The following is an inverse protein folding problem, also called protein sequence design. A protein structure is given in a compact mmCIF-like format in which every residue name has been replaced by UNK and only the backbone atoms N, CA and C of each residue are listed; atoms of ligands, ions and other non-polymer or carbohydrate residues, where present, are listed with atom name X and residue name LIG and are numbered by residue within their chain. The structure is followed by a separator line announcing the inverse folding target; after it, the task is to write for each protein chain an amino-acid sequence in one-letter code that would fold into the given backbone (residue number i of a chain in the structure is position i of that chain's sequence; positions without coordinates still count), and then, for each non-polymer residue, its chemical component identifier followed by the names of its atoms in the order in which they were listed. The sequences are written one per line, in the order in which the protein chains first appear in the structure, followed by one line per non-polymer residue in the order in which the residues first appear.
data_IF_888361373020
#
_entry.id   IF_888361373020
#
_cell.length_a   1.000
_cell.length_b   1.000
_cell.length_c   1.000
_cell.angle_alpha   90.00
_cell.angle_beta   90.00
_cell.angle_gamma   90.00
#
_symmetry.space_group_name_H-M   'P 1'
#
loop_
_entity.id
_entity.type
_entity.pdbx_description
1 polymer ?
#
# COMPACT_ATOMS: atom_id res chain seq x y z
N UNK A 1 -18.35 10.32 -0.64
CA UNK A 1 -17.91 9.75 0.35
C UNK A 1 -16.51 9.45 0.26
N UNK A 2 -15.68 10.09 0.53
CA UNK A 2 -14.22 9.88 0.79
C UNK A 2 -13.92 8.62 1.27
N UNK A 3 -13.47 7.68 0.59
CA UNK A 3 -12.57 6.36 0.82
C UNK A 3 -11.56 6.85 2.24
N UNK A 4 -11.92 6.35 3.02
CA UNK A 4 -11.14 6.79 4.29
C UNK A 4 -9.69 6.12 4.05
N UNK A 5 -9.13 6.81 3.52
CA UNK A 5 -7.54 6.23 3.36
C UNK A 5 -6.95 5.43 4.48
N UNK A 6 -7.49 4.27 4.87
CA UNK A 6 -6.75 3.32 6.03
C UNK A 6 -5.70 2.58 5.60
N UNK A 7 -4.80 3.41 5.30
CA UNK A 7 -3.54 3.11 5.17
C UNK A 7 -3.36 2.28 6.86
N UNK A 8 -3.64 0.80 7.11
CA UNK A 8 -3.19 0.27 8.22
C UNK A 8 -1.97 0.31 9.22
N UNK A 9 -1.81 1.78 9.89
CA UNK A 9 -0.42 1.46 10.55
C UNK A 9 -0.35 0.04 11.47
N UNK A 10 0.81 -0.45 10.94
CA UNK A 10 1.17 -1.79 11.32
C UNK A 10 1.16 -2.35 12.66
N UNK A 11 1.35 -0.91 13.75
CA UNK A 11 0.70 -0.72 15.01
C UNK A 11 -0.41 -0.88 15.29
N UNK A 12 -1.18 -0.72 14.62
CA UNK A 12 -2.81 -0.77 14.52
C UNK A 12 -3.73 -1.76 14.75
N UNK A 13 -2.74 -2.33 14.00
CA UNK A 13 -3.49 -4.15 13.60
C UNK A 13 -2.66 -5.09 14.78
N UNK A 14 -1.31 -4.89 15.00
CA UNK A 14 -1.17 -5.53 16.29
C UNK A 14 -2.12 -5.43 17.33
N UNK A 15 -1.80 -3.62 18.13
CA UNK A 15 -2.81 -3.30 18.89
C UNK A 15 -4.18 -3.98 18.99
N UNK A 16 -5.05 -4.25 17.80
CA UNK A 16 -6.12 -4.68 17.45
C UNK A 16 -6.54 -5.90 18.31
N UNK A 17 -5.20 -7.10 17.68
CA UNK A 17 -4.95 -8.32 18.17
C UNK A 17 -5.01 -8.48 19.21
N UNK A 18 -3.64 -7.93 20.35
CA UNK A 18 -4.14 -7.80 21.60
C UNK A 18 -5.30 -7.55 22.16
N UNK A 19 -5.78 -6.41 21.58
CA UNK A 19 -7.24 -6.59 22.27
C UNK A 19 -8.23 -7.70 22.27
N UNK A 20 -8.20 -7.90 21.34
CA UNK A 20 -9.17 -8.84 21.08
C UNK A 20 -8.49 -10.15 21.97
N UNK A 21 -7.15 -10.39 22.28
CA UNK A 21 -6.80 -11.91 23.26
C UNK A 21 -7.23 -11.12 24.30
N UNK A 22 -7.30 -9.93 24.45
CA UNK A 22 -7.24 -9.97 25.75
C UNK A 22 -8.76 -10.05 26.39
N UNK A 23 -9.52 -9.31 25.42
CA UNK A 23 -11.24 -10.01 25.24
C UNK A 23 -11.41 -11.36 25.27
N UNK A 24 -10.65 -12.11 24.46
CA UNK A 24 -11.51 -13.50 24.57
C UNK A 24 -10.47 -14.17 26.19
N UNK A 25 -9.15 -13.89 26.63
CA UNK A 25 -8.85 -13.99 28.23
C UNK A 25 -10.29 -13.66 28.97
N UNK A 26 -11.19 -12.43 29.02
CA UNK A 26 -11.81 -12.65 29.71
C UNK A 26 -13.66 -13.16 29.99
N UNK A 27 -13.37 -14.05 28.81
CA UNK A 27 -14.58 -14.58 28.25
C UNK A 27 -13.94 -16.34 28.74
N UNK A 28 -14.38 -16.76 30.16
CA UNK A 28 -13.81 -18.36 30.82
C UNK A 28 -13.83 -19.56 29.77
N UNK A 29 -15.66 -19.08 28.71
CA UNK A 29 -16.10 -20.72 28.17
C UNK A 29 -15.57 -20.89 26.85
N UNK A 30 -14.95 -19.49 26.14
CA UNK A 30 -14.47 -19.52 24.87
C UNK A 30 -13.30 -20.69 24.52
N UNK A 31 -13.92 -21.54 23.56
CA UNK A 31 -12.59 -22.95 22.98
C UNK A 31 -12.25 -22.06 21.63
N UNK A 32 -11.29 -22.74 21.63
CA UNK A 32 -10.63 -22.19 20.40
C UNK A 32 -11.48 -21.88 18.82
N UNK A 33 -12.18 -23.25 18.51
CA UNK A 33 -13.54 -23.26 17.34
C UNK A 33 -14.46 -21.58 17.38
N UNK A 34 -14.55 -21.22 18.76
CA UNK A 34 -15.41 -20.01 18.92
C UNK A 34 -14.08 -18.74 19.05
N UNK A 35 -12.97 -19.07 19.48
CA UNK A 35 -12.38 -17.75 18.83
C UNK A 35 -12.13 -17.27 17.64
N UNK A 36 -11.83 -18.10 16.79
CA UNK A 36 -11.47 -18.28 14.75
C UNK A 36 -12.69 -17.49 14.68
N UNK A 37 -14.28 -18.26 15.02
CA UNK A 37 -15.30 -17.97 14.64
C UNK A 37 -15.68 -16.33 14.80
N UNK A 38 -15.01 -16.26 16.58
CA UNK A 38 -15.59 -14.63 16.51
C UNK A 38 -14.90 -13.34 16.25
N UNK A 39 -13.36 -14.07 15.83
CA UNK A 39 -12.53 -12.81 15.11
C UNK A 39 -12.81 -12.84 13.49
N UNK A 40 -13.20 -14.32 12.91
CA UNK A 40 -13.57 -13.52 11.75
C UNK A 40 -15.23 -12.91 11.10
N UNK A 41 -15.69 -12.75 12.56
CA UNK A 41 -17.17 -12.26 12.72
C UNK A 41 -16.94 -10.42 12.91
N UNK A 42 -15.84 -10.76 13.86
CA UNK A 42 -15.63 -8.88 14.07
C UNK A 42 -14.53 -8.26 12.89
N UNK A 43 -14.21 -9.09 12.14
CA UNK A 43 -13.52 -8.70 11.31
C UNK A 43 -13.98 -7.87 9.63
N UNK A 44 -13.27 -6.74 9.38
CA UNK A 44 -13.83 -6.52 7.97
C UNK A 44 -14.09 -7.25 7.33
N UNK A 45 -14.78 -6.83 6.05
CA UNK A 45 -15.77 -7.23 4.97
C UNK A 45 -13.84 -7.70 4.18
N UNK A 46 -13.21 -6.90 3.93
CA UNK A 46 -11.62 -6.74 3.40
C UNK A 46 -11.16 -8.01 3.68
N UNK A 47 -10.61 -7.82 4.74
CA UNK A 47 -9.60 -8.44 5.49
C UNK A 47 -10.01 -10.36 5.62
N UNK A 48 -11.34 -10.55 5.82
CA UNK A 48 -11.89 -11.51 5.42
C UNK A 48 -11.93 -12.35 4.14
N UNK A 49 -11.79 -11.49 2.99
CA UNK A 49 -11.85 -11.55 1.79
C UNK A 49 -10.70 -12.43 1.53
N UNK A 50 -9.29 -11.20 2.14
CA UNK A 50 -8.06 -12.01 2.41
C UNK A 50 -6.99 -12.95 2.87
N UNK A 51 -8.28 -13.57 4.13
CA UNK A 51 -7.80 -14.57 4.68
C UNK A 51 -8.24 -15.98 4.16
N UNK A 52 -9.99 -15.68 3.47
CA UNK A 52 -10.33 -16.69 2.57
C UNK A 52 -9.55 -16.77 1.49
N UNK A 53 -8.88 -16.01 1.42
CA UNK A 53 -7.79 -16.29 -0.52
C UNK A 53 -6.39 -17.34 0.52
N UNK A 54 -6.13 -16.49 1.42
CA UNK A 54 -5.28 -17.19 2.19
C UNK A 54 -5.24 -18.43 2.94
N UNK A 55 -6.37 -19.08 2.86
CA UNK A 55 -6.60 -20.39 3.92
C UNK A 55 -6.79 -21.45 2.67
N UNK A 56 -6.37 -21.54 1.41
CA UNK A 56 -6.51 -22.51 0.44
C UNK A 56 -6.12 -23.60 0.37
N UNK A 57 -6.37 -24.54 0.64
CA UNK A 57 -7.69 -25.20 0.30
C UNK A 57 -9.08 -25.33 1.46
N UNK A 58 -8.20 -25.17 3.03
CA UNK A 58 -8.82 -25.13 4.22
C UNK A 58 -9.86 -24.10 4.22
N UNK A 59 -10.58 -23.92 4.62
CA UNK A 59 -11.83 -23.18 5.35
C UNK A 59 -10.86 -22.28 6.15
N UNK A 60 -11.76 -21.13 6.26
CA UNK A 60 -10.63 -20.14 7.61
C UNK A 60 -11.33 -20.49 8.59
N UNK A 61 -12.49 -21.01 9.02
CA UNK A 61 -12.75 -21.30 10.47
C UNK A 61 -11.77 -22.59 10.59
N UNK A 62 -11.26 -22.99 9.98
CA UNK A 62 -10.60 -24.54 10.62
C UNK A 62 -9.01 -24.48 10.65
N UNK A 63 -8.98 -23.25 10.05
CA UNK A 63 -7.51 -22.18 10.90
C UNK A 63 -7.62 -22.29 12.52
N UNK A 64 -6.24 -22.05 13.10
CA UNK A 64 -6.15 -21.93 14.50
C UNK A 64 -5.80 -20.64 13.98
N UNK A 65 -6.17 -19.62 15.80
CA UNK A 65 -5.95 -18.27 15.82
C UNK A 65 -5.01 -17.62 15.39
N UNK A 66 -4.02 -18.30 16.09
CA UNK A 66 -2.57 -18.05 15.88
C UNK A 66 -1.93 -17.97 14.50
N UNK A 67 -2.39 -18.95 13.60
CA UNK A 67 -1.91 -19.25 11.84
C UNK A 67 -3.02 -17.86 11.44
N UNK A 68 -4.09 -17.38 11.69
CA UNK A 68 -4.58 -16.61 11.03
C UNK A 68 -4.33 -14.72 11.43
N UNK A 69 -3.44 -14.90 12.74
CA UNK A 69 -2.81 -13.70 13.28
C UNK A 69 -1.55 -13.68 12.33
N UNK A 70 -1.00 -14.28 12.34
CA UNK A 70 0.14 -14.56 11.58
C UNK A 70 0.51 -14.41 9.89
N UNK A 71 -0.66 -14.71 9.33
CA UNK A 71 -0.85 -14.69 7.73
C UNK A 71 -1.34 -13.06 8.14
N UNK A 72 -2.00 -12.35 8.78
CA UNK A 72 -2.50 -11.28 8.78
C UNK A 72 -1.50 -10.14 8.40
N UNK A 73 -0.68 -10.63 10.23
CA UNK A 73 0.44 -10.04 10.31
C UNK A 73 1.56 -9.86 9.24
N UNK A 74 1.86 -10.71 8.18
CA UNK A 74 2.37 -10.84 7.23
C UNK A 74 2.15 -10.11 5.79
N UNK A 75 0.82 -10.45 5.56
CA UNK A 75 -0.07 -9.53 4.36
C UNK A 75 0.06 -7.88 5.39
N UNK A 76 -0.11 -7.17 6.15
CA UNK A 76 0.17 -6.36 6.72
C UNK A 76 1.68 -5.54 6.67
N UNK A 77 2.60 -6.65 6.94
CA UNK A 77 4.28 -6.37 6.71
C UNK A 77 4.34 -6.32 5.51
N UNK A 78 3.74 -7.35 4.32
CA UNK A 78 4.30 -7.32 2.98
C UNK A 78 3.61 -5.86 2.05
N UNK A 79 2.64 -5.49 2.75
CA UNK A 79 2.23 -3.97 2.47
C UNK A 79 3.01 -2.91 2.95
N UNK A 80 3.23 -2.80 3.58
CA UNK A 80 3.84 -1.67 3.88
C UNK A 80 5.41 -2.00 3.48
N UNK A 81 5.88 -2.52 3.61
CA UNK A 81 6.99 -2.67 2.73
C UNK A 81 7.39 -2.59 0.83
N UNK A 82 6.35 -3.12 0.63
CA UNK A 82 6.38 -2.66 -0.92
C UNK A 82 5.81 -1.52 -1.26
N UNK A 83 4.69 -0.76 -0.45
CA UNK A 83 4.46 1.08 -0.71
C UNK A 83 5.74 1.33 0.12
N UNK A 84 6.63 1.22 1.35
CA UNK A 84 7.55 2.05 1.28
C UNK A 84 8.74 1.90 0.38
N UNK A 85 8.82 0.80 -0.28
CA UNK A 85 9.59 1.06 -2.07
C UNK A 85 8.98 1.95 -3.02
N UNK A 86 7.78 1.38 -3.37
CA UNK A 86 7.06 2.05 -4.45
C UNK A 86 7.44 3.69 -3.87
N UNK A 87 6.65 3.84 -2.88
CA UNK A 87 6.95 5.62 -2.34
C UNK A 87 8.45 5.99 -2.84
N UNK A 88 9.65 5.18 -3.03
CA UNK A 88 10.57 5.60 -3.21
C UNK A 88 11.00 5.51 -4.42
N UNK A 89 10.78 4.63 -5.07
CA UNK A 89 10.74 4.88 -6.68
C UNK A 89 9.84 5.53 -7.58
N UNK A 90 8.63 5.76 -6.86
CA UNK A 90 7.92 6.98 -7.12
C UNK A 90 8.70 8.05 -7.31
N UNK A 91 9.10 8.87 -6.44
CA UNK A 91 10.52 9.99 -5.65
C UNK A 91 11.21 9.71 -6.82
N UNK A 92 11.85 9.11 -6.79
CA UNK A 92 12.90 8.95 -7.81
C UNK A 92 12.65 9.31 -9.26
N UNK A 93 11.73 8.40 -10.25
CA UNK A 93 11.07 8.30 -11.52
C UNK A 93 10.41 9.90 -11.35
N UNK A 94 9.71 10.47 -10.30
CA UNK A 94 8.77 12.01 -10.88
C UNK A 94 10.71 12.85 -10.67
N UNK A 95 11.36 12.77 -10.10
CA UNK A 95 12.61 13.77 -10.16
C UNK A 95 13.31 13.45 -11.26
N UNK A 96 13.38 12.52 -11.55
CA UNK A 96 14.11 11.98 -12.85
C UNK A 96 13.48 12.77 -14.27
N UNK A 97 12.10 12.33 -14.22
CA UNK A 97 10.82 12.81 -15.28
C UNK A 97 11.24 14.60 -15.20
N UNK A 98 11.17 15.08 -13.98
CA UNK A 98 11.44 16.56 -14.02
C UNK A 98 12.08 16.73 -14.58
N UNK A 99 13.74 16.51 -14.20
CA UNK A 99 14.74 16.90 -14.84
C UNK A 99 15.16 16.63 -15.98
N UNK A 100 14.45 15.33 -16.32
CA UNK A 100 14.57 15.45 -17.83
C UNK A 100 13.74 16.35 -18.55
N UNK A 101 13.10 17.30 -17.99
CA UNK A 101 11.70 17.91 -19.05
C UNK A 101 12.66 18.98 -18.93
N UNK A 102 13.52 19.30 -17.85
CA UNK A 102 14.44 20.76 -17.53
C UNK A 102 15.59 20.70 -18.32
N UNK A 103 16.56 19.70 -18.63
CA UNK A 103 17.27 19.39 -19.98
C UNK A 103 16.82 18.94 -21.41
N UNK A 104 15.80 19.00 -21.55
CA UNK A 104 15.03 19.17 -22.55
C UNK A 104 14.61 20.53 -23.20
N UNK A 105 14.78 21.28 -22.09
CA UNK A 105 14.14 22.71 -22.16
C UNK A 105 15.78 23.90 -22.45
N UNK A 106 16.36 22.95 -23.27
CA UNK A 106 17.24 23.64 -23.38
C UNK A 106 16.79 24.76 -24.82
N UNK A 107 16.93 26.28 -24.75
CA UNK A 107 16.52 26.67 -25.09
C UNK A 107 17.83 27.27 -26.65
N UNK A 108 17.13 26.55 -27.94
CA UNK A 108 17.99 26.74 -29.36
C UNK A 108 18.04 28.54 -29.20
N UNK A 109 19.62 28.52 -29.33
CA UNK A 109 19.68 29.97 -29.56
C UNK A 109 19.36 29.85 -31.36
N UNK A 110 18.14 30.65 -31.88
CA UNK A 110 18.10 30.86 -32.99
C UNK A 110 19.10 31.99 -33.27
N UNK A 111 19.91 31.44 -34.58
CA UNK A 111 21.09 33.08 -34.84
C UNK A 111 20.15 33.14 -36.03
N UNK A 112 19.41 34.24 -36.15
CA UNK A 112 18.88 34.50 -37.44
C UNK A 112 19.84 35.62 -38.10
N UNK A 113 21.13 34.80 -38.55
CA UNK A 113 21.73 35.96 -39.59
C UNK A 113 21.05 36.48 -40.56
N UNK A 114 21.20 37.64 -40.45
CA UNK A 114 20.37 38.59 -41.06
C UNK A 114 21.28 38.88 -42.25
N UNK A 115 21.17 38.49 -43.46
CA UNK A 115 21.74 38.84 -45.23
C UNK A 115 20.98 40.16 -45.08
N UNK A 116 22.17 40.99 -45.22
CA UNK A 116 22.13 42.08 -45.77
C UNK A 116 22.63 42.21 -47.94
N UNK A 117 21.06 41.87 -48.18
CA UNK A 117 20.79 42.23 -49.59
C UNK A 117 21.95 43.25 -50.33
N UNK A 118 22.37 43.58 -51.15
CA UNK A 118 23.02 44.38 -52.13
C UNK A 118 22.43 44.58 -53.45
N UNK A 119 21.94 45.96 -52.97
CA UNK A 119 21.15 46.43 -54.47
C UNK A 119 21.58 48.02 -54.55
N UNK A 120 22.19 48.22 -55.56
CA UNK A 120 22.23 49.08 -56.73
C UNK A 120 21.39 50.19 -56.06
N UNK A 121 21.76 51.59 -55.91
CA UNK A 121 21.48 52.72 -56.41
C UNK A 121 22.20 53.85 -57.07
N UNK A 122 22.73 53.97 -58.31
CA UNK A 122 22.90 54.84 -59.52
C UNK A 122 23.74 55.94 -58.92
#
# INVERSE_FOLDING_TARGET
MDLLDIHPDFDAFEDYCERFEIWTMTKEDIEDVNIVAHFLTIIGKEAYSLIKTLALPEKPISLLYATLKELLLDCVKYTNFECGKERKFHKIIHQDIKNFATLLRCPVPMSAQRYADDSLRI
#
